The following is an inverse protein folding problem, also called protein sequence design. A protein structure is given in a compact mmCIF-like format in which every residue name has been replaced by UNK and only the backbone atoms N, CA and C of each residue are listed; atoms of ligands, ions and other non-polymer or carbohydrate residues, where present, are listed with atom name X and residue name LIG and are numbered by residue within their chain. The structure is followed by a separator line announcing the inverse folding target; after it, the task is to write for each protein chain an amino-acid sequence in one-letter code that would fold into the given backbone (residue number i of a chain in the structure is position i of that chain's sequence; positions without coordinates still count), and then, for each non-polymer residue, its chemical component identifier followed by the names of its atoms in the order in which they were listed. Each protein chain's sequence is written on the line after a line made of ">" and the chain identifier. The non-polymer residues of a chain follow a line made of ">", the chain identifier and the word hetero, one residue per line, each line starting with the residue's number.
data_IF_762910858726
#
_entry.id   IF_762910858726
#
_cell.length_a   1.000
_cell.length_b   1.000
_cell.length_c   1.000
_cell.angle_alpha   90.00
_cell.angle_beta   90.00
_cell.angle_gamma   90.00
#
_symmetry.space_group_name_H-M   'P 1'
#
loop_
_entity.id
_entity.type
_entity.pdbx_description
1 polymer ?
#
# COMPACT_ATOMS: atom_id res chain seq x y z
N UNK A 1 23.33 -3.03 -0.52
CA UNK A 1 21.84 -3.27 -0.32
C UNK A 1 20.99 -1.97 -1.15
N UNK A 2 21.37 -1.02 -1.41
CA UNK A 2 20.90 0.45 -2.22
C UNK A 2 20.73 -0.03 -3.80
N UNK A 3 21.84 -0.65 -3.80
CA UNK A 3 21.95 -0.84 -5.73
C UNK A 3 20.65 -1.92 -6.12
N UNK A 4 20.83 -3.34 -5.31
CA UNK A 4 20.01 -4.14 -5.18
C UNK A 4 18.84 -3.74 -5.80
N UNK A 5 18.41 -2.78 -4.65
CA UNK A 5 16.81 -2.20 -4.73
C UNK A 5 16.96 -1.42 -5.62
N UNK A 6 17.88 -0.17 -5.87
CA UNK A 6 17.70 0.45 -7.38
C UNK A 6 17.71 -0.37 -8.76
N UNK A 7 18.28 -1.35 -9.00
CA UNK A 7 18.14 -2.36 -10.22
C UNK A 7 17.00 -3.02 -9.86
N UNK A 8 16.21 -3.02 -8.94
CA UNK A 8 15.08 -4.39 -9.12
C UNK A 8 13.73 -3.14 -9.37
N UNK A 9 14.17 -2.02 -9.48
CA UNK A 9 13.12 -0.94 -9.49
C UNK A 9 13.67 -1.08 -10.86
N UNK A 10 14.70 -0.50 -11.56
CA UNK A 10 14.80 0.02 -12.74
C UNK A 10 14.36 -1.41 -13.90
N UNK A 11 14.49 -2.37 -13.33
CA UNK A 11 13.77 -3.65 -13.99
C UNK A 11 12.30 -4.06 -13.95
N UNK A 12 11.79 -3.51 -13.10
CA UNK A 12 10.48 -3.33 -13.42
C UNK A 12 9.69 -2.49 -14.53
N UNK A 13 10.04 -1.63 -15.16
CA UNK A 13 10.03 -0.66 -16.48
C UNK A 13 10.43 -1.36 -17.18
N UNK A 14 11.06 -2.78 -17.26
CA UNK A 14 11.80 -3.39 -18.36
C UNK A 14 11.26 -4.55 -19.48
N UNK A 15 9.94 -5.16 -18.98
CA UNK A 15 9.78 -6.39 -19.42
C UNK A 15 8.11 -5.81 -19.86
N UNK A 16 8.42 -6.18 -21.37
CA UNK A 16 7.34 -6.85 -22.43
C UNK A 16 7.76 -7.29 -23.51
N UNK A 17 7.27 -9.06 -23.37
CA UNK A 17 7.64 -9.88 -24.36
C UNK A 17 6.56 -9.63 -25.56
N UNK A 18 6.90 -9.58 -26.39
CA UNK A 18 5.88 -9.21 -27.79
C UNK A 18 6.14 -11.02 -28.64
N UNK A 19 5.64 -11.77 -28.28
CA UNK A 19 5.59 -13.07 -28.79
C UNK A 19 4.45 -14.10 -28.39
N UNK A 20 3.86 -13.59 -29.11
CA UNK A 20 2.24 -13.98 -29.18
C UNK A 20 1.46 -14.04 -30.08
N UNK A 21 0.45 -14.64 -30.31
CA UNK A 21 -0.38 -14.57 -31.92
C UNK A 21 -1.68 -14.12 -31.67
N UNK A 22 -2.39 -14.26 -30.75
CA UNK A 22 -3.73 -13.45 -30.24
C UNK A 22 -3.16 -12.31 -29.39
N UNK A 23 -4.03 -10.96 -29.60
CA UNK A 23 -3.65 -10.12 -28.80
C UNK A 23 -4.23 -9.60 -27.46
N UNK A 24 -5.30 -10.41 -27.35
CA UNK A 24 -6.10 -10.65 -26.16
C UNK A 24 -5.28 -11.44 -25.06
N UNK A 25 -4.79 -12.42 -25.26
CA UNK A 25 -3.45 -13.33 -24.66
C UNK A 25 -2.41 -12.39 -24.07
N UNK A 26 -1.83 -11.50 -25.22
CA UNK A 26 -0.64 -10.62 -24.38
C UNK A 26 -1.30 -9.70 -23.09
N UNK A 27 -2.68 -9.13 -23.96
CA UNK A 27 -3.02 -7.98 -22.53
C UNK A 27 -3.14 -8.71 -21.22
N UNK A 28 -4.05 -10.10 -20.92
CA UNK A 28 -4.22 -10.84 -20.09
C UNK A 28 -2.70 -10.84 -19.27
N UNK A 29 -1.98 -11.55 -20.32
CA UNK A 29 -0.58 -11.50 -19.66
C UNK A 29 0.07 -10.35 -19.03
N UNK A 30 -0.17 -9.56 -19.71
CA UNK A 30 0.03 -8.01 -18.86
C UNK A 30 -0.26 -7.84 -18.18
N UNK A 31 -1.60 -7.51 -17.57
CA UNK A 31 -2.38 -7.92 -16.13
C UNK A 31 -1.82 -8.94 -15.14
N UNK A 32 -1.74 -9.98 -15.96
CA UNK A 32 -0.84 -11.22 -14.61
C UNK A 32 0.60 -10.68 -14.27
N UNK A 33 1.95 -9.88 -15.51
CA UNK A 33 2.67 -9.02 -14.90
C UNK A 33 2.79 -8.08 -14.36
N UNK A 34 1.88 -7.14 -14.25
CA UNK A 34 1.62 -6.26 -13.68
C UNK A 34 1.27 -6.40 -12.20
N UNK A 35 0.44 -7.67 -11.94
CA UNK A 35 0.37 -8.23 -10.78
C UNK A 35 1.00 -8.75 -10.00
N UNK A 36 2.20 -9.17 -10.55
CA UNK A 36 3.07 -10.30 -10.20
C UNK A 36 4.39 -9.47 -9.60
N UNK A 37 4.41 -7.94 -10.02
CA UNK A 37 4.82 -6.61 -9.73
C UNK A 37 4.95 -6.33 -8.26
N UNK A 38 3.34 -6.18 -7.81
CA UNK A 38 3.03 -5.70 -6.82
C UNK A 38 3.85 -6.38 -5.29
N UNK A 39 3.31 -8.07 -4.93
CA UNK A 39 4.79 -8.36 -4.31
C UNK A 39 5.78 -8.14 -3.86
N UNK A 40 6.66 -7.88 -5.18
CA UNK A 40 8.26 -7.92 -5.30
C UNK A 40 8.40 -6.59 -4.82
N UNK A 41 7.80 -5.16 -5.22
CA UNK A 41 7.53 -4.46 -4.73
C UNK A 41 7.52 -4.06 -3.38
N UNK A 42 6.24 -4.56 -2.44
CA UNK A 42 6.16 -4.44 -1.38
C UNK A 42 7.09 -5.32 -0.50
N UNK A 43 7.95 -6.52 -0.33
CA UNK A 43 9.33 -7.12 -0.38
C UNK A 43 10.31 -6.17 -0.10
N UNK A 44 10.74 -5.30 -1.21
CA UNK A 44 11.58 -4.38 -1.47
C UNK A 44 11.25 -3.13 -0.41
N UNK A 45 9.87 -2.88 -0.21
CA UNK A 45 9.42 -1.76 0.29
C UNK A 45 9.70 -1.85 1.86
N UNK A 46 9.41 -2.85 1.92
CA UNK A 46 9.80 -3.65 3.42
C UNK A 46 11.21 -4.01 3.60
N UNK A 47 12.08 -4.70 3.13
CA UNK A 47 13.78 -4.24 3.14
C UNK A 47 14.17 -3.17 3.52
N UNK A 48 13.52 -1.77 2.80
CA UNK A 48 14.28 -0.23 3.01
C UNK A 48 13.54 -0.36 4.53
N UNK A 49 12.23 -0.58 5.07
CA UNK A 49 11.35 0.04 6.47
C UNK A 49 11.79 -0.95 7.08
N UNK A 50 12.72 -2.09 7.01
CA UNK A 50 13.80 -3.06 8.11
C UNK A 50 14.61 -2.09 8.55
N UNK A 51 15.46 -1.55 7.15
CA UNK A 51 17.06 -0.44 7.09
C UNK A 51 16.38 0.31 8.15
N UNK A 52 15.24 1.30 7.79
CA UNK A 52 14.86 2.38 8.53
C UNK A 52 14.16 1.88 10.12
N UNK A 53 13.88 1.35 10.36
CA UNK A 53 13.73 0.76 11.58
C UNK A 53 15.00 0.17 12.38
N UNK A 54 15.96 -0.49 12.00
CA UNK A 54 16.89 -0.70 12.60
C UNK A 54 17.83 0.89 13.02
N UNK A 55 17.89 1.93 12.03
CA UNK A 55 18.67 2.62 12.45
C UNK A 55 18.10 3.74 13.04
N UNK A 56 16.26 3.93 13.50
CA UNK A 56 15.42 4.45 14.33
C UNK A 56 16.07 3.73 15.79
N UNK A 57 16.27 2.83 15.82
CA UNK A 57 16.51 1.70 17.03
C UNK A 57 18.16 1.95 17.81
N UNK A 58 18.90 2.39 16.56
CA UNK A 58 20.32 2.70 17.23
C UNK A 58 19.99 4.20 17.25
N UNK A 59 19.57 5.00 17.14
CA UNK A 59 19.41 6.38 17.18
C UNK A 59 18.53 6.72 18.26
N UNK A 60 17.61 5.74 19.13
CA UNK A 60 17.14 6.24 19.97
C UNK A 60 18.06 5.36 21.13
N UNK A 61 19.06 4.57 21.06
CA UNK A 61 20.10 3.76 21.37
C UNK A 61 21.47 4.93 22.49
N UNK A 62 21.99 5.44 20.84
CA UNK A 62 22.57 6.85 20.74
C UNK A 62 22.12 8.04 21.83
N UNK A 63 20.72 8.03 21.77
CA UNK A 63 19.96 9.20 22.67
C UNK A 63 20.28 8.79 23.84
N UNK A 64 20.04 7.72 24.25
CA UNK A 64 20.04 7.60 25.96
C UNK A 64 21.29 7.37 26.26
N UNK A 65 22.30 6.88 25.56
CA UNK A 65 23.58 6.81 26.03
C UNK A 65 24.49 7.97 26.09
N UNK A 66 24.13 9.14 24.86
CA UNK A 66 24.19 10.40 25.42
C UNK A 66 23.94 11.00 26.62
N UNK A 67 22.48 10.88 26.91
CA UNK A 67 21.91 11.41 27.95
C UNK A 67 22.27 11.21 29.81
N UNK A 68 22.86 9.82 29.23
CA UNK A 68 23.35 9.19 30.57
C UNK A 68 24.90 9.24 30.64
N UNK A 69 25.67 9.81 29.68
CA UNK A 69 26.93 10.06 29.55
C UNK A 69 27.26 11.46 30.02
N UNK A 70 26.14 12.42 29.88
CA UNK A 70 26.06 13.64 29.98
C UNK A 70 25.64 13.76 31.68
N UNK A 71 25.20 12.96 32.11
CA UNK A 71 24.68 12.78 33.37
C UNK A 71 25.55 12.75 34.50
N UNK A 72 26.47 11.11 33.58
CA UNK A 72 27.78 10.73 34.71
C UNK A 72 28.75 12.00 34.49
N UNK A 73 29.28 12.26 33.28
CA UNK A 73 30.04 13.62 33.18
C UNK A 73 29.76 14.59 34.54
N UNK A 74 28.48 15.38 34.46
CA UNK A 74 27.99 16.34 35.57
C UNK A 74 28.22 16.10 37.07
N UNK A 75 27.98 14.39 37.20
CA UNK A 75 28.02 14.10 38.83
C UNK A 75 29.20 13.65 38.83
N UNK A 76 30.22 13.60 38.00
CA UNK A 76 31.72 13.53 38.32
C UNK A 76 32.47 14.98 38.48
N UNK A 77 32.22 15.77 37.68
CA UNK A 77 32.24 17.48 38.07
C UNK A 77 31.79 17.86 39.78
N UNK A 78 30.62 17.68 39.80
CA UNK A 78 30.10 18.04 41.18
C UNK A 78 30.18 17.54 42.24
N UNK A 79 31.08 16.33 41.53
CA UNK A 79 31.60 15.22 43.17
C UNK A 79 33.15 15.27 43.08
N UNK A 80 34.11 16.93 42.24
CA UNK A 80 35.60 17.06 42.22
C UNK A 80 36.08 15.47 41.62
N UNK A 81 35.53 15.19 40.37
CA UNK A 81 36.39 14.13 40.46
C UNK A 81 37.01 14.12 38.74
N UNK A 82 37.42 15.21 38.35
CA UNK A 82 37.82 15.82 36.97
C UNK A 82 38.48 14.43 35.93
N UNK A 83 39.20 13.66 36.93
CA UNK A 83 39.45 12.14 35.93
C UNK A 83 38.55 11.56 35.50
N UNK A 84 37.62 11.68 35.95
CA UNK A 84 36.48 10.70 35.85
C UNK A 84 35.68 11.29 34.90
N UNK A 85 35.50 12.97 35.42
CA UNK A 85 35.00 13.74 34.16
C UNK A 85 35.26 13.82 32.64
N UNK A 86 36.63 13.71 32.46
CA UNK A 86 37.00 13.77 31.56
C UNK A 86 37.02 12.46 30.87
N UNK A 87 37.58 11.13 31.40
CA UNK A 87 36.80 9.59 30.91
C UNK A 87 35.55 9.74 30.10
N UNK A 88 34.67 10.19 30.83
CA UNK A 88 33.18 10.22 30.41
C UNK A 88 33.05 11.46 29.36
N UNK A 89 33.68 12.47 29.40
CA UNK A 89 33.15 13.65 28.58
C UNK A 89 34.00 12.93 26.48
N UNK A 90 35.41 12.41 27.09
CA UNK A 90 35.73 11.49 26.11
C UNK A 90 34.87 10.48 25.32
N UNK A 91 34.07 9.35 26.00
CA UNK A 91 32.94 9.43 25.79
C UNK A 91 31.76 9.74 25.43
N UNK A 92 31.45 10.84 25.72
CA UNK A 92 30.28 11.91 25.49
C UNK A 92 30.25 12.37 23.65
N UNK A 93 31.78 12.65 23.65
CA UNK A 93 32.30 12.98 22.48
C UNK A 93 32.16 12.13 21.43
N UNK A 94 32.21 11.32 21.64
CA UNK A 94 32.64 9.81 20.43
C UNK A 94 31.37 9.63 20.49
N UNK A 95 29.79 9.29 21.55
CA UNK A 95 28.62 8.85 20.98
C UNK A 95 28.43 9.90 20.43
N UNK A 96 28.30 11.18 20.77
CA UNK A 96 27.56 12.30 20.19
C UNK A 96 28.16 12.27 18.84
N UNK A 97 29.26 12.07 18.23
CA UNK A 97 29.62 11.85 17.32
C UNK A 97 29.26 11.17 15.96
N UNK A 98 28.56 9.59 16.44
CA UNK A 98 27.97 8.17 16.39
C UNK A 98 26.70 8.79 16.23
N UNK A 99 26.03 9.10 16.76
CA UNK A 99 24.55 9.72 17.37
C UNK A 99 24.48 10.44 15.66
N UNK A 100 25.21 11.87 15.37
CA UNK A 100 25.43 12.51 14.06
C UNK A 100 25.37 12.17 13.10
N UNK A 101 26.14 10.92 12.89
CA UNK A 101 26.11 9.92 11.48
C UNK A 101 25.16 9.11 11.63
N UNK A 102 24.37 8.63 12.63
CA UNK A 102 23.49 7.73 12.58
C UNK A 102 22.45 8.76 12.20
N UNK A 103 22.08 9.70 12.51
CA UNK A 103 20.85 11.01 12.15
C UNK A 103 20.75 11.39 10.63
N UNK A 104 21.95 10.91 10.41
CA UNK A 104 21.96 11.71 8.82
C UNK A 104 21.60 10.44 7.68
N UNK A 105 21.95 9.13 8.41
CA UNK A 105 21.67 7.77 7.68
C UNK A 105 20.40 7.66 7.96
N UNK A 106 20.02 7.93 9.10
CA UNK A 106 18.41 7.95 9.55
C UNK A 106 17.42 8.85 8.79
N UNK A 107 18.50 10.42 8.00
CA UNK A 107 17.20 10.86 7.52
C UNK A 107 17.12 10.62 6.13
N UNK A 108 18.31 9.83 5.16
CA UNK A 108 18.50 9.47 3.88
C UNK A 108 17.77 8.53 3.96
N UNK A 109 17.22 7.16 4.89
CA UNK A 109 16.46 6.00 5.20
C UNK A 109 15.07 6.40 5.12
N UNK A 110 14.90 7.52 5.81
CA UNK A 110 13.67 8.24 5.18
C UNK A 110 13.00 8.91 4.28
N UNK A 111 13.90 9.52 3.40
CA UNK A 111 13.50 10.15 2.05
C UNK A 111 13.71 8.89 1.12
N UNK A 112 14.17 7.85 1.19
CA UNK A 112 14.22 6.76 0.36
C UNK A 112 13.39 5.71 1.03
N UNK A 113 12.70 5.42 1.66
CA UNK A 113 11.51 4.72 2.75
C UNK A 113 10.24 5.76 1.76
N UNK A 114 10.27 7.14 1.96
CA UNK A 114 8.75 8.14 1.42
C UNK A 114 8.33 7.72 -0.37
N UNK A 115 10.11 7.92 -0.83
CA UNK A 115 10.51 7.44 -1.94
C UNK A 115 9.69 6.83 -2.82
N UNK A 116 10.07 5.23 -2.07
CA UNK A 116 9.92 3.99 -2.04
C UNK A 116 8.01 3.86 -2.34
N UNK A 117 7.69 4.55 -1.16
CA UNK A 117 5.67 4.04 -1.13
C UNK A 117 5.28 5.48 -2.19
N UNK A 118 5.89 6.46 -2.31
CA UNK A 118 5.59 7.03 -3.96
C UNK A 118 5.73 6.72 -5.18
N UNK A 119 6.50 5.66 -5.23
CA UNK A 119 6.66 4.98 -6.77
C UNK A 119 6.09 3.70 -6.54
N UNK A 120 5.26 3.02 -5.35
CA UNK A 120 3.99 2.41 -5.30
C UNK A 120 3.15 2.81 -5.81
N UNK A 121 2.76 4.48 -5.24
CA UNK A 121 1.35 4.50 -5.38
C UNK A 121 1.31 4.91 -6.70
N UNK A 122 2.46 5.38 -7.51
CA UNK A 122 2.47 5.77 -9.20
C UNK A 122 2.00 4.07 -9.86
N UNK A 123 3.19 3.03 -9.77
CA UNK A 123 2.68 2.04 -10.05
C UNK A 123 1.63 1.77 -9.93
N UNK A 124 0.61 1.54 -8.94
CA UNK A 124 -0.35 1.25 -8.85
C UNK A 124 -1.40 2.12 -9.72
N UNK A 125 -1.20 3.62 -9.52
CA UNK A 125 -2.18 3.94 -10.82
C UNK A 125 -1.90 3.83 -12.12
N UNK A 126 -0.91 3.60 -12.65
CA UNK A 126 -0.73 3.02 -13.84
C UNK A 126 -0.94 1.80 -14.19
N UNK A 127 -0.79 0.96 -12.95
CA UNK A 127 -1.46 -0.73 -13.34
C UNK A 127 -2.82 -0.70 -13.33
N UNK A 128 -3.44 0.27 -12.39
CA UNK A 128 -4.86 -0.04 -12.52
C UNK A 128 -5.42 0.84 -14.01
N UNK A 129 -5.08 1.83 -14.73
CA UNK A 129 -5.18 2.37 -15.96
C UNK A 129 -4.90 1.56 -17.11
N UNK A 130 -3.46 0.78 -16.85
CA UNK A 130 -3.42 -0.15 -17.94
C UNK A 130 -3.94 -1.65 -17.76
N UNK A 131 -4.60 -2.00 -16.70
CA UNK A 131 -5.27 -3.03 -16.27
C UNK A 131 -6.99 -2.82 -17.31
N UNK A 132 -7.45 -1.38 -17.07
CA UNK A 132 -8.79 -0.82 -16.95
C UNK A 132 -8.85 -0.83 -18.81
N UNK A 133 -7.81 -0.77 -19.62
CA UNK A 133 -7.38 -0.14 -21.23
C UNK A 133 -7.18 -1.59 -21.47
N UNK A 134 -6.47 -2.54 -21.19
CA UNK A 134 -6.51 -4.01 -21.64
C UNK A 134 -7.86 -5.03 -21.34
N UNK A 135 -9.02 -4.36 -19.87
CA UNK A 135 -9.76 -5.50 -19.94
C UNK A 135 -10.86 -4.71 -21.51
N UNK A 136 -10.77 -3.08 -21.42
CA UNK A 136 -11.54 -2.41 -22.46
C UNK A 136 -11.30 -3.03 -23.84
N UNK A 137 -9.89 -3.27 -24.24
CA UNK A 137 -9.61 -3.90 -25.36
C UNK A 137 -10.06 -5.38 -25.75
N UNK A 138 -9.77 -6.36 -24.89
CA UNK A 138 -10.27 -7.42 -24.57
C UNK A 138 -12.12 -7.61 -24.54
N UNK A 139 -12.86 -6.66 -24.15
CA UNK A 139 -13.71 -6.71 -24.26
C UNK A 139 -14.28 -6.48 -25.86
N UNK A 140 -14.14 -5.78 -26.45
CA UNK A 140 -13.68 -4.88 -28.01
C UNK A 140 -13.59 -6.44 -28.88
N UNK A 141 -12.54 -6.78 -28.92
CA UNK A 141 -11.78 -8.02 -29.25
C UNK A 141 -12.76 -9.22 -29.43
N UNK A 142 -13.32 -9.96 -28.28
CA UNK A 142 -14.44 -10.64 -27.82
C UNK A 142 -15.35 -10.61 -28.75
N UNK A 143 -16.24 -8.90 -28.80
CA UNK A 143 -17.07 -8.54 -29.56
C UNK A 143 -16.98 -8.37 -30.98
N UNK A 144 -15.88 -8.53 -31.24
CA UNK A 144 -15.50 -8.12 -33.32
C UNK A 144 -15.52 -9.83 -33.38
N UNK A 145 -15.37 -10.53 -32.07
CA UNK A 145 -15.00 -12.04 -32.64
C UNK A 145 -16.03 -13.03 -32.80
N UNK A 146 -17.06 -12.49 -31.96
CA UNK A 146 -18.87 -12.67 -31.95
C UNK A 146 -19.49 -11.99 -33.04
N UNK A 147 -19.44 -11.27 -33.38
CA UNK A 147 -19.79 -10.30 -34.84
C UNK A 147 -19.28 -11.21 -35.83
N UNK A 148 -17.97 -11.61 -36.16
CA UNK A 148 -17.27 -12.49 -37.47
C UNK A 148 -17.98 -14.01 -37.37
N UNK A 149 -18.16 -14.66 -36.08
CA UNK A 149 -18.98 -15.82 -35.94
C UNK A 149 -20.47 -15.49 -36.36
N UNK A 150 -21.23 -14.47 -35.94
CA UNK A 150 -22.55 -14.59 -36.19
C UNK A 150 -22.54 -14.03 -37.78
N UNK A 151 -21.59 -13.22 -38.20
CA UNK A 151 -21.71 -13.43 -40.03
C UNK A 151 -21.17 -14.44 -40.77
N UNK A 152 -19.82 -15.11 -40.50
CA UNK A 152 -19.69 -16.57 -40.84
C UNK A 152 -20.83 -17.45 -41.13
N UNK A 153 -21.44 -17.17 -39.35
CA UNK A 153 -22.78 -18.36 -39.65
C UNK A 153 -23.99 -17.90 -40.34
N UNK A 154 -24.18 -16.48 -40.84
CA UNK A 154 -25.35 -16.26 -41.40
C UNK A 154 -25.10 -16.21 -43.22
N UNK A 155 -23.49 -16.20 -43.48
CA UNK A 155 -23.40 -16.26 -44.71
C UNK A 155 -23.60 -17.75 -45.19
N UNK A 156 -23.18 -18.33 -44.79
CA UNK A 156 -22.48 -20.16 -44.66
C UNK A 156 -24.26 -20.64 -44.77
N UNK A 157 -25.59 -19.98 -43.61
CA UNK A 157 -26.40 -20.74 -44.20
C UNK A 157 -27.43 -20.16 -45.18
N UNK A 158 -27.05 -18.43 -45.99
CA UNK A 158 -27.58 -18.01 -47.05
C UNK A 158 -27.49 -18.67 -47.93
N UNK A 159 -26.22 -19.43 -48.50
CA UNK A 159 -25.60 -20.68 -49.32
C UNK A 159 -26.78 -22.05 -49.01
N UNK A 160 -27.11 -22.31 -48.28
CA UNK A 160 -27.77 -23.38 -47.50
C UNK A 160 -29.50 -23.74 -47.64
N UNK A 161 -30.14 -22.89 -48.33
CA UNK A 161 -31.23 -22.93 -49.35
C UNK A 161 -31.98 -22.78 -48.16
N UNK A 162 -33.19 -21.85 -48.02
CA UNK A 162 -34.07 -21.24 -47.38
C UNK A 162 -35.76 -21.94 -47.41
N UNK A 163 -35.90 -22.52 -46.52
CA UNK A 163 -37.57 -22.29 -46.32
C UNK A 163 -37.90 -22.86 -45.07
N UNK A 164 -38.95 -22.18 -44.21
CA UNK A 164 -39.52 -22.23 -43.02
C UNK A 164 -38.74 -22.44 -41.29
N UNK A 165 -37.01 -22.69 -41.73
CA UNK A 165 -35.96 -22.92 -40.35
C UNK A 165 -35.11 -21.32 -40.05
N UNK A 166 -35.77 -19.98 -40.87
CA UNK A 166 -35.15 -18.70 -40.66
C UNK A 166 -35.70 -18.44 -39.06
N UNK A 167 -37.15 -17.95 -38.98
CA UNK A 167 -37.58 -17.57 -37.60
C UNK A 167 -36.64 -18.00 -36.59
N UNK A 168 -37.17 -19.59 -36.23
CA UNK A 168 -36.66 -20.33 -35.15
C UNK A 168 -35.04 -20.21 -35.24
N UNK A 169 -33.96 -20.33 -35.98
CA UNK A 169 -32.73 -19.82 -36.02
C UNK A 169 -32.56 -18.80 -35.56
N UNK A 170 -32.97 -17.14 -36.17
CA UNK A 170 -32.83 -15.75 -35.44
C UNK A 170 -33.00 -15.89 -34.40
N UNK A 171 -34.48 -16.28 -33.37
CA UNK A 171 -34.44 -16.46 -32.19
C UNK A 171 -33.78 -17.66 -31.64
N UNK A 172 -32.32 -17.88 -32.16
CA UNK A 172 -32.16 -19.24 -31.17
C UNK A 172 -30.63 -18.75 -31.67
N UNK A 173 -30.29 -17.38 -32.66
CA UNK A 173 -29.15 -16.97 -32.67
C UNK A 173 -28.78 -15.44 -31.27
N UNK A 174 -30.22 -15.26 -31.63
CA UNK A 174 -30.48 -14.28 -30.56
C UNK A 174 -30.38 -14.37 -29.20
N UNK A 175 -30.70 -15.73 -28.79
CA UNK A 175 -30.77 -16.65 -27.41
C UNK A 175 -29.34 -16.84 -27.05
N UNK A 176 -28.74 -17.37 -27.91
CA UNK A 176 -27.41 -17.53 -27.85
C UNK A 176 -26.75 -15.92 -27.74
N UNK A 177 -26.76 -14.81 -28.41
CA UNK A 177 -26.29 -14.05 -28.07
C UNK A 177 -26.25 -13.28 -27.00
N UNK A 178 -27.87 -13.25 -26.69
CA UNK A 178 -28.22 -12.85 -24.74
C UNK A 178 -27.54 -13.89 -23.66
N UNK A 179 -27.44 -15.02 -23.79
CA UNK A 179 -26.91 -15.69 -22.91
C UNK A 179 -25.47 -15.45 -23.08
N UNK A 180 -24.35 -15.40 -24.19
CA UNK A 180 -23.10 -15.49 -23.97
C UNK A 180 -22.58 -13.58 -23.43
N UNK A 181 -23.67 -12.58 -24.10
CA UNK A 181 -23.50 -11.32 -23.78
C UNK A 181 -24.18 -11.45 -22.19
N UNK A 182 -24.74 -11.68 -21.61
CA UNK A 182 -25.07 -12.06 -20.02
C UNK A 182 -23.43 -12.92 -19.14
N UNK A 183 -23.66 -13.63 -19.81
CA UNK A 183 -22.25 -14.70 -19.63
C UNK A 183 -21.17 -13.70 -19.47
N UNK A 184 -20.91 -12.63 -19.86
CA UNK A 184 -19.86 -11.08 -20.25
C UNK A 184 -20.08 -10.68 -19.25
N UNK A 185 -21.50 -10.07 -19.30
CA UNK A 185 -22.06 -9.35 -17.71
C UNK A 185 -21.57 -9.80 -16.42
N UNK A 186 -21.92 -11.03 -16.45
CA UNK A 186 -21.74 -11.80 -15.09
C UNK A 186 -20.32 -12.15 -14.91
N UNK A 187 -19.06 -12.42 -16.10
CA UNK A 187 -18.14 -12.50 -15.81
C UNK A 187 -17.28 -11.43 -15.33
N UNK A 188 -18.06 -10.05 -15.96
CA UNK A 188 -16.78 -8.86 -15.34
C UNK A 188 -17.55 -8.11 -13.88
N UNK A 189 -18.80 -8.33 -13.74
CA UNK A 189 -19.18 -8.26 -12.49
C UNK A 189 -18.80 -9.21 -11.23
N UNK A 190 -18.47 -10.46 -11.82
CA UNK A 190 -17.59 -11.76 -11.07
C UNK A 190 -16.10 -11.09 -10.67
N UNK A 191 -15.54 -9.87 -11.57
CA UNK A 191 -13.94 -9.14 -11.31
C UNK A 191 -14.50 -8.00 -10.19
N UNK A 192 -15.78 -7.54 -10.86
CA UNK A 192 -16.15 -6.31 -9.19
C UNK A 192 -16.42 -7.11 -8.29
N UNK A 193 -16.89 -7.97 -8.11
CA UNK A 193 -16.77 -8.94 -6.69
C UNK A 193 -16.11 -8.70 -5.84
N UNK A 194 -14.77 -8.40 -6.17
CA UNK A 194 -13.64 -7.73 -4.96
C UNK A 194 -14.16 -6.79 -4.60
N UNK A 195 -14.49 -5.63 -5.97
CA UNK A 195 -14.40 -3.85 -5.47
C UNK A 195 -15.51 -3.93 -4.37
N UNK A 196 -16.74 -4.64 -4.93
CA UNK A 196 -17.99 -4.84 -3.79
C UNK A 196 -17.58 -5.44 -2.37
N UNK A 197 -16.62 -6.68 -2.67
CA UNK A 197 -16.37 -6.85 -0.90
C UNK A 197 -16.00 -5.47 -0.72
N UNK A 198 -14.56 -4.83 -1.03
CA UNK A 198 -14.06 -3.82 -0.05
C UNK A 198 -15.02 -2.41 -0.16
N UNK A 199 -16.02 -2.56 -0.64
CA UNK A 199 -16.94 -1.61 0.04
C UNK A 199 -17.81 -2.08 0.74
N UNK A 200 -18.27 -3.56 0.97
CA UNK A 200 -18.71 -4.24 1.92
C UNK A 200 -18.00 -3.56 3.38
N UNK A 201 -16.59 -4.11 3.29
CA UNK A 201 -15.57 -3.90 4.37
C UNK A 201 -15.57 -2.28 4.63
N UNK A 202 -15.55 -1.74 3.62
CA UNK A 202 -15.49 -0.28 4.24
C UNK A 202 -16.89 0.32 4.83
N UNK A 203 -18.41 -0.29 4.58
CA UNK A 203 -19.40 0.30 5.07
C UNK A 203 -19.36 -0.39 6.73
N UNK A 204 -18.89 -1.97 6.31
CA UNK A 204 -18.73 -2.38 7.95
C UNK A 204 -17.65 -1.91 8.95
N UNK A 205 -16.91 -1.33 8.40
CA UNK A 205 -15.77 -0.55 8.71
C UNK A 205 -16.01 1.09 9.74
N UNK A 206 -17.56 1.98 8.91
CA UNK A 206 -18.04 2.96 9.24
C UNK A 206 -19.30 2.65 9.85
N UNK A 207 -19.05 1.37 10.46
CA UNK A 207 -20.60 1.24 10.83
C UNK A 207 -19.97 0.56 12.33
N UNK A 208 -18.88 0.14 12.89
CA UNK A 208 -18.17 -0.17 13.78
C UNK A 208 -17.54 0.93 14.07
N UNK A 209 -17.08 2.09 13.23
CA UNK A 209 -16.58 3.20 14.01
C UNK A 209 -18.05 4.34 14.38
N UNK A 210 -18.73 4.46 14.04
CA UNK A 210 -20.39 5.24 14.48
C UNK A 210 -21.06 3.92 15.53
N UNK A 211 -20.80 3.28 15.79
CA UNK A 211 -21.17 2.12 16.85
C UNK A 211 -20.17 2.29 17.76
N UNK A 212 -19.22 2.47 17.77
CA UNK A 212 -18.10 2.78 18.58
C UNK A 212 -18.56 4.13 19.50
N UNK A 213 -18.59 5.73 17.96
CA UNK A 213 -18.80 6.71 18.69
C UNK A 213 -20.01 7.09 19.81
N UNK A 214 -20.80 6.01 19.21
CA UNK A 214 -22.48 6.29 20.25
C UNK A 214 -22.47 5.39 21.56
N UNK A 215 -21.40 4.21 21.49
CA UNK A 215 -20.78 3.73 22.83
C UNK A 215 -20.00 4.93 23.62
N UNK A 216 -19.81 5.60 23.22
CA UNK A 216 -18.32 6.44 23.74
C UNK A 216 -19.62 7.64 24.20
N UNK A 217 -20.41 8.20 23.50
CA UNK A 217 -21.59 9.34 23.75
C UNK A 217 -22.47 8.50 25.05
N UNK A 218 -23.08 7.31 24.94
CA UNK A 218 -23.89 6.64 25.73
C UNK A 218 -22.94 6.63 27.22
N UNK A 219 -21.38 6.68 27.46
CA UNK A 219 -20.55 6.70 28.54
C UNK A 219 -20.27 4.82 28.77
N UNK A 220 -21.00 3.96 27.72
CA UNK A 220 -20.24 2.54 28.56
C UNK A 220 -19.21 2.20 27.88
N UNK A 221 -17.90 2.76 27.54
CA UNK A 221 -16.64 2.72 27.45
C UNK A 221 -16.16 4.02 27.88
N UNK A 222 -15.73 3.78 29.27
CA UNK A 222 -14.83 4.30 30.23
C UNK A 222 -13.43 4.32 29.68
N UNK A 223 -12.18 5.00 29.63
CA UNK A 223 -11.02 4.82 29.09
C UNK A 223 -10.38 3.57 30.13
N UNK A 224 -9.47 2.56 29.16
CA UNK A 224 -9.01 1.60 29.99
C UNK A 224 -7.94 2.02 31.08
N UNK A 225 -7.36 2.01 31.71
CA UNK A 225 -6.54 2.78 32.55
C UNK A 225 -5.31 3.18 32.29
N UNK A 226 -5.19 4.31 32.59
CA UNK A 226 -4.03 4.62 33.24
C UNK A 226 -3.35 4.67 34.52
N UNK A 227 -2.55 3.41 35.07
CA UNK A 227 -2.20 3.34 36.39
C UNK A 227 -0.40 2.48 35.71
N UNK A 228 0.67 2.51 36.56
CA UNK A 228 1.03 3.79 37.20
C UNK A 228 2.60 4.40 37.14
N UNK A 229 3.19 5.23 37.72
CA UNK A 229 3.27 5.65 38.44
C UNK A 229 3.90 7.45 38.51
N UNK A 230 3.45 8.18 38.91
CA UNK A 230 4.04 9.51 39.63
C UNK A 230 3.72 10.19 40.50
N UNK A 231 3.67 9.76 41.91
CA UNK A 231 4.00 10.25 43.90
C UNK A 231 4.65 11.63 43.47
N UNK A 232 4.49 12.34 44.23
CA UNK A 232 5.05 13.86 44.92
C UNK A 232 4.41 15.24 44.07
N UNK A 233 3.28 15.65 44.74
CA UNK A 233 2.82 16.43 45.07
C UNK A 233 3.43 18.03 45.71
N UNK A 234 3.47 19.13 45.12
CA UNK A 234 4.21 20.13 46.14
C UNK A 234 2.82 20.93 45.70
N UNK A 235 2.71 22.18 47.14
CA UNK A 235 2.08 23.13 46.85
C UNK A 235 2.61 24.21 46.45
N UNK A 236 2.04 25.58 45.86
CA UNK A 236 1.98 26.70 46.41
C UNK A 236 2.05 27.78 45.42
N UNK A 237 0.52 28.39 44.92
CA UNK A 237 0.02 30.00 46.10
C UNK A 237 0.36 31.28 44.61
N UNK A 238 -0.99 31.56 44.23
CA UNK A 238 -1.08 33.15 44.00
C UNK A 238 -1.45 32.89 42.48
N UNK A 239 -2.70 33.94 42.20
CA UNK A 239 -3.32 35.09 43.15
C UNK A 239 -4.75 35.65 42.19
N UNK A 240 -5.72 35.59 42.89
CA UNK A 240 -6.54 36.53 42.20
C UNK A 240 -6.32 37.64 41.51
N UNK A 241 -7.29 37.83 40.32
CA UNK A 241 -7.83 39.15 40.08
C UNK A 241 -9.46 39.29 39.74
N UNK A 242 -10.57 40.05 40.11
CA UNK A 242 -11.99 39.65 39.38
C UNK A 242 -11.59 41.16 38.51
N UNK A 243 -12.25 40.94 37.18
CA UNK A 243 -12.80 41.93 36.15
C UNK A 243 -14.20 41.51 35.82
N UNK A 244 -15.70 41.51 35.19
CA UNK A 244 -16.00 42.95 35.68
C UNK A 244 -17.39 42.75 35.99
#
# INVERSE_FOLDING_TARGET
>A
MWDRFRRAMRSFVGFFVSSIEDPELILEQNIRDLNDQVPKMNESIAMVRANLTLLEKENAKYKQEVGELTAKVKAAIQGGRDDLAASYATRLQMEKSALARNEAQLATAKAAYDKALNVKKAFMREKDKKTAEAMAAIRDARRSKWQAKVADAMESFEVAGIDATHDEMLRKIEEQTAVNEARMSMALESVDHSAVKIEEEAEKMQANELVKQFKMEMGLESPAPVSDVSSGGEKTIGKKEQVK
#
